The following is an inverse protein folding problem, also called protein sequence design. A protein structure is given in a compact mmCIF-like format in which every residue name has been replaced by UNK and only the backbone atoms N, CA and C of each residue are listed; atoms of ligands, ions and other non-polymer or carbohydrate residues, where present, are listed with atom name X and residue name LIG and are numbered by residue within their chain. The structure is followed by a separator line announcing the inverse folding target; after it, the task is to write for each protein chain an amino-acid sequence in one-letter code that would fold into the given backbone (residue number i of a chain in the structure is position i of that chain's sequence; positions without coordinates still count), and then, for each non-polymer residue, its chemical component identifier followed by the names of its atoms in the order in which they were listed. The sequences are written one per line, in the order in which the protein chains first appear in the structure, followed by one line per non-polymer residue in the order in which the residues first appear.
data_IF_528755357761
#
_entry.id   IF_528755357761
#
_cell.length_a   1.000
_cell.length_b   1.000
_cell.length_c   1.000
_cell.angle_alpha   90.00
_cell.angle_beta   90.00
_cell.angle_gamma   90.00
#
_symmetry.space_group_name_H-M   'P 1'
#
loop_
_entity.id
_entity.type
_entity.pdbx_description
1 polymer ?
#
# COMPACT_ATOMS: atom_id res chain seq x y z
N UNK A 1 -12.18 -31.22 19.70
CA UNK A 1 -13.32 -32.30 19.41
C UNK A 1 -14.47 -31.60 19.62
N UNK A 2 -15.57 -31.55 18.95
CA UNK A 2 -16.86 -30.99 19.84
C UNK A 2 -17.77 -31.69 19.86
N UNK A 3 -17.47 -32.03 21.26
CA UNK A 3 -18.31 -32.94 22.25
C UNK A 3 -19.32 -32.67 21.95
N UNK A 4 -20.36 -31.65 21.58
CA UNK A 4 -21.32 -30.85 21.65
C UNK A 4 -22.89 -31.65 21.12
N UNK A 5 -22.64 -32.37 20.05
CA UNK A 5 -24.28 -33.30 19.57
C UNK A 5 -24.49 -34.29 20.44
N UNK A 6 -23.62 -34.83 21.17
CA UNK A 6 -23.57 -36.59 21.13
C UNK A 6 -24.19 -35.86 22.81
N UNK A 7 -23.43 -34.72 23.21
CA UNK A 7 -23.35 -34.28 25.13
C UNK A 7 -25.05 -33.62 24.96
N UNK A 8 -25.37 -32.64 24.37
CA UNK A 8 -26.63 -32.21 24.07
C UNK A 8 -27.61 -33.39 23.92
N UNK A 9 -27.91 -34.54 23.46
CA UNK A 9 -29.02 -35.35 23.20
C UNK A 9 -28.78 -36.54 24.67
N UNK A 10 -27.47 -36.48 24.74
CA UNK A 10 -27.89 -37.11 26.46
C UNK A 10 -28.48 -36.33 27.24
N UNK A 11 -28.59 -34.78 27.51
CA UNK A 11 -28.49 -34.03 28.54
C UNK A 11 -30.31 -34.25 28.14
N UNK A 12 -30.83 -34.06 26.55
CA UNK A 12 -32.11 -33.80 26.54
C UNK A 12 -32.81 -35.66 26.83
N UNK A 13 -32.19 -36.65 27.26
CA UNK A 13 -32.59 -38.21 27.38
C UNK A 13 -32.25 -38.18 28.93
N UNK A 14 -32.23 -37.32 29.56
CA UNK A 14 -31.95 -37.71 31.47
C UNK A 14 -33.36 -37.31 31.61
N UNK A 15 -33.57 -38.62 32.22
CA UNK A 15 -35.04 -38.95 33.17
C UNK A 15 -35.07 -38.09 34.03
N UNK A 16 -36.46 -37.43 34.09
CA UNK A 16 -36.76 -35.97 35.03
C UNK A 16 -36.77 -36.33 36.42
N UNK A 17 -36.48 -37.96 37.13
CA UNK A 17 -36.27 -37.87 38.41
C UNK A 17 -34.68 -37.98 38.90
N UNK A 18 -33.85 -38.13 37.74
CA UNK A 18 -32.26 -37.73 37.96
C UNK A 18 -32.30 -35.71 37.94
N UNK A 19 -33.06 -35.39 37.18
CA UNK A 19 -32.87 -33.76 37.23
C UNK A 19 -33.30 -32.73 39.08
N UNK A 20 -34.71 -33.64 39.43
CA UNK A 20 -34.78 -33.17 40.92
C UNK A 20 -33.58 -34.02 41.92
N UNK A 21 -32.94 -34.88 41.76
CA UNK A 21 -31.93 -35.75 42.77
C UNK A 21 -30.77 -35.21 42.83
N UNK A 22 -30.11 -34.74 41.16
CA UNK A 22 -28.48 -33.90 41.26
C UNK A 22 -29.01 -32.72 39.93
N UNK A 23 -29.75 -31.49 40.63
CA UNK A 23 -29.53 -30.43 39.77
C UNK A 23 -28.46 -29.40 39.02
N UNK A 24 -27.58 -29.56 40.31
CA UNK A 24 -26.24 -28.69 40.24
C UNK A 24 -25.16 -29.52 38.86
N UNK A 25 -25.58 -30.79 39.25
CA UNK A 25 -24.52 -31.54 38.02
C UNK A 25 -25.09 -31.68 37.05
N UNK A 26 -26.57 -31.04 36.34
CA UNK A 26 -26.48 -30.99 35.31
C UNK A 26 -26.73 -29.58 34.72
N UNK A 27 -26.63 -28.42 35.83
CA UNK A 27 -25.91 -27.53 35.58
C UNK A 27 -24.70 -27.16 34.90
N UNK A 28 -23.98 -27.77 35.91
CA UNK A 28 -22.43 -28.12 35.66
C UNK A 28 -22.23 -28.37 34.18
N UNK A 29 -22.24 -29.95 33.82
CA UNK A 29 -22.35 -30.11 32.48
C UNK A 29 -23.21 -29.43 31.31
N UNK A 30 -24.05 -28.72 31.63
CA UNK A 30 -24.62 -27.97 30.62
C UNK A 30 -23.48 -26.79 30.48
N UNK A 31 -23.20 -26.43 31.58
CA UNK A 31 -22.22 -25.00 31.47
C UNK A 31 -21.09 -24.95 30.40
N UNK A 32 -20.73 -26.69 31.34
CA UNK A 32 -19.07 -26.76 30.34
C UNK A 32 -19.40 -26.75 28.88
N UNK A 33 -20.91 -27.45 28.67
CA UNK A 33 -20.89 -27.60 26.73
C UNK A 33 -20.74 -26.22 26.21
N UNK A 34 -21.42 -25.77 27.02
CA UNK A 34 -21.86 -24.31 26.54
C UNK A 34 -20.79 -23.39 26.35
N UNK A 35 -20.06 -23.24 27.28
CA UNK A 35 -19.03 -22.90 27.21
C UNK A 35 -17.50 -23.40 26.33
N UNK A 36 -17.69 -24.45 26.32
CA UNK A 36 -16.79 -25.28 25.54
C UNK A 36 -17.21 -25.11 23.72
N UNK A 37 -17.89 -25.01 23.32
CA UNK A 37 -18.84 -24.62 22.24
C UNK A 37 -18.49 -23.40 21.61
N UNK A 38 -18.65 -22.19 22.59
CA UNK A 38 -18.49 -21.22 22.10
C UNK A 38 -16.78 -20.52 21.99
N UNK A 39 -16.13 -21.34 23.05
CA UNK A 39 -14.76 -21.57 22.80
C UNK A 39 -14.55 -22.54 21.47
N UNK A 40 -14.77 -23.03 20.91
CA UNK A 40 -14.61 -24.34 19.85
C UNK A 40 -14.79 -22.94 18.64
N UNK A 41 -16.06 -22.38 18.73
CA UNK A 41 -16.75 -22.04 17.40
C UNK A 41 -15.74 -20.47 17.59
N UNK A 42 -15.09 -19.90 18.44
CA UNK A 42 -14.55 -18.57 18.55
C UNK A 42 -13.04 -19.12 18.06
N UNK A 43 -12.24 -20.16 18.31
CA UNK A 43 -11.23 -20.22 18.20
C UNK A 43 -10.71 -21.17 16.68
N UNK A 44 -12.11 -21.75 16.14
CA UNK A 44 -12.03 -22.29 14.77
C UNK A 44 -12.06 -21.36 13.90
N UNK A 45 -12.56 -20.07 13.53
CA UNK A 45 -12.31 -20.00 12.79
C UNK A 45 -10.62 -19.06 12.46
N UNK A 46 -9.65 -19.05 13.71
CA UNK A 46 -8.09 -18.98 14.14
C UNK A 46 -7.67 -20.25 13.82
N UNK A 47 -7.69 -21.32 13.72
CA UNK A 47 -7.42 -22.49 13.82
C UNK A 47 -7.57 -23.14 12.50
N UNK A 48 -9.01 -22.81 11.55
CA UNK A 48 -9.13 -23.30 10.35
C UNK A 48 -7.92 -22.10 9.28
N UNK A 49 -6.50 -23.00 9.74
CA UNK A 49 -5.61 -22.13 8.37
C UNK A 49 -6.83 -22.48 7.07
N UNK A 50 -7.03 -21.01 6.14
CA UNK A 50 -7.14 -21.31 5.02
C UNK A 50 -6.13 -21.05 4.23
N UNK A 51 -6.30 -22.77 3.84
CA UNK A 51 -5.11 -23.00 2.94
C UNK A 51 -5.30 -22.45 2.05
N UNK A 52 -4.69 -21.28 1.78
CA UNK A 52 -4.37 -20.10 0.39
C UNK A 52 -3.57 -21.48 0.23
N UNK A 53 -3.87 -21.84 -1.56
CA UNK A 53 -3.40 -22.62 -2.48
C UNK A 53 -2.14 -21.94 -2.72
N UNK A 54 -1.19 -22.54 -2.80
CA UNK A 54 -0.14 -21.72 -2.76
C UNK A 54 -0.19 -21.56 -4.39
N UNK A 55 -0.36 -20.20 -4.69
CA UNK A 55 -0.73 -19.79 -5.92
C UNK A 55 0.51 -19.82 -6.23
N UNK A 56 0.89 -19.89 -7.77
CA UNK A 56 2.73 -19.72 -8.12
C UNK A 56 2.99 -18.56 -8.17
N UNK A 57 3.00 -17.69 -7.49
CA UNK A 57 3.52 -16.09 -7.62
C UNK A 57 4.75 -15.92 -8.80
N UNK A 58 5.26 -16.71 -8.83
CA UNK A 58 6.47 -16.74 -9.76
C UNK A 58 5.80 -17.10 -11.01
N UNK A 59 5.28 -17.98 -11.71
CA UNK A 59 4.17 -18.26 -12.72
C UNK A 59 3.42 -16.97 -13.05
N UNK A 60 2.87 -16.31 -12.66
CA UNK A 60 2.31 -15.13 -12.37
C UNK A 60 2.90 -14.14 -12.77
N UNK A 61 3.40 -14.09 -12.07
CA UNK A 61 5.07 -12.76 -12.69
C UNK A 61 5.85 -13.00 -13.43
N UNK A 62 5.82 -14.21 -13.97
CA UNK A 62 6.52 -14.64 -15.50
C UNK A 62 5.33 -14.02 -16.64
N UNK A 63 4.30 -14.41 -16.50
CA UNK A 63 3.08 -14.51 -17.22
C UNK A 63 3.16 -12.60 -17.78
N UNK A 64 2.53 -11.77 -16.76
CA UNK A 64 2.57 -11.16 -16.72
C UNK A 64 3.96 -9.86 -17.24
N UNK A 65 5.10 -10.43 -16.96
CA UNK A 65 6.00 -10.03 -17.95
C UNK A 65 6.50 -10.50 -18.84
N UNK A 66 6.21 -11.27 -19.46
CA UNK A 66 5.93 -11.51 -20.79
C UNK A 66 4.82 -10.95 -21.62
N UNK A 67 3.97 -10.35 -21.22
CA UNK A 67 2.78 -9.55 -21.50
C UNK A 67 3.36 -8.15 -21.70
N UNK A 68 3.86 -7.33 -20.67
CA UNK A 68 4.25 -6.43 -20.81
C UNK A 68 5.67 -6.06 -21.86
N UNK A 69 6.43 -7.15 -22.30
CA UNK A 69 7.26 -7.41 -23.04
C UNK A 69 6.62 -7.06 -24.65
N UNK A 70 5.84 -7.92 -24.56
CA UNK A 70 4.69 -8.16 -25.89
C UNK A 70 4.10 -6.63 -26.26
N UNK A 71 3.35 -6.11 -25.12
CA UNK A 71 3.05 -4.83 -25.28
C UNK A 71 4.05 -3.46 -25.48
N UNK A 72 5.01 -3.74 -24.45
CA UNK A 72 6.40 -2.81 -25.40
C UNK A 72 6.65 -2.78 -26.76
N UNK A 73 6.72 -4.29 -27.22
CA UNK A 73 7.35 -4.21 -28.85
C UNK A 73 6.22 -3.94 -29.76
N UNK A 74 4.47 -3.86 -29.10
CA UNK A 74 3.64 -3.40 -29.60
C UNK A 74 3.49 -1.98 -30.01
N UNK A 75 4.37 -1.05 -28.76
CA UNK A 75 4.29 0.17 -28.70
C UNK A 75 5.18 0.86 -29.77
N UNK A 76 6.32 0.31 -30.05
CA UNK A 76 7.25 0.69 -31.02
C UNK A 76 6.42 0.54 -32.48
N UNK A 77 5.29 -0.05 -32.91
CA UNK A 77 4.89 0.10 -34.13
C UNK A 77 3.28 0.64 -34.08
N UNK A 78 3.44 1.04 -32.94
CA UNK A 78 1.49 1.74 -33.18
C UNK A 78 2.06 3.46 -32.63
N UNK A 79 0.94 3.88 -33.92
CA UNK A 79 0.47 5.52 -33.44
C UNK A 79 0.15 5.81 -32.44
N UNK A 80 -0.57 5.43 -31.76
CA UNK A 80 -1.63 5.46 -30.40
C UNK A 80 -0.90 5.03 -29.47
N UNK A 81 0.15 5.56 -29.08
CA UNK A 81 0.67 4.87 -27.94
C UNK A 81 0.53 4.91 -26.36
N UNK A 82 -0.57 6.09 -26.05
CA UNK A 82 -1.06 6.58 -24.87
C UNK A 82 -1.79 5.73 -24.17
N UNK A 83 -2.49 4.47 -25.00
CA UNK A 83 -3.09 3.69 -23.73
C UNK A 83 -2.20 2.60 -23.77
N UNK A 84 -1.61 1.78 -24.57
CA UNK A 84 -0.31 0.70 -24.68
C UNK A 84 0.52 1.31 -23.28
N UNK A 85 0.72 3.12 -23.21
CA UNK A 85 1.81 3.50 -21.79
C UNK A 85 0.50 3.12 -20.50
N UNK A 86 -0.05 3.38 -20.67
CA UNK A 86 -1.35 3.01 -19.54
C UNK A 86 -1.74 1.65 -18.64
N UNK A 87 -1.71 0.57 -20.04
CA UNK A 87 -1.69 -0.93 -19.91
C UNK A 87 -0.51 -0.92 -18.97
N UNK A 88 0.65 -0.70 -19.67
CA UNK A 88 1.99 -1.63 -19.67
C UNK A 88 2.14 -1.01 -17.75
N UNK A 89 1.90 0.24 -17.56
CA UNK A 89 2.32 0.77 -16.47
C UNK A 89 1.23 -0.13 -15.33
N UNK A 90 0.05 -0.37 -15.70
CA UNK A 90 -0.77 -1.11 -15.12
C UNK A 90 -0.27 -2.75 -14.69
N UNK A 91 0.22 -3.53 -15.36
CA UNK A 91 0.88 -4.81 -15.43
C UNK A 91 2.14 -4.53 -14.50
N UNK A 92 2.88 -3.39 -14.71
CA UNK A 92 4.02 -2.92 -13.77
C UNK A 92 3.68 -3.11 -12.67
N UNK A 93 2.09 -2.18 -12.01
CA UNK A 93 1.97 -1.63 -11.07
C UNK A 93 1.65 -3.11 -9.98
N UNK A 94 1.09 -3.88 -10.95
CA UNK A 94 0.62 -5.65 -10.73
C UNK A 94 1.83 -6.20 -10.09
N UNK A 95 2.75 -6.70 -10.89
CA UNK A 95 3.99 -7.04 -10.94
C UNK A 95 4.61 -6.79 -9.62
N UNK A 96 5.08 -5.41 -9.41
CA UNK A 96 5.51 -4.92 -8.31
C UNK A 96 4.63 -5.02 -6.87
N UNK A 97 3.72 -5.12 -6.95
CA UNK A 97 2.62 -5.85 -5.83
C UNK A 97 2.84 -7.13 -5.36
N UNK A 98 3.04 -8.43 -6.43
CA UNK A 98 2.88 -9.15 -6.02
C UNK A 98 4.35 -10.15 -5.55
N UNK A 99 5.75 -8.87 -5.85
CA UNK A 99 6.92 -9.12 -5.62
C UNK A 99 7.46 -8.80 -4.26
N UNK A 100 5.89 -7.13 -3.53
CA UNK A 100 6.16 -7.06 -2.52
C UNK A 100 5.25 -7.90 -1.36
N UNK A 101 4.42 -8.44 -2.21
CA UNK A 101 3.70 -9.15 -1.54
C UNK A 101 4.35 -10.30 -1.07
N UNK A 102 5.39 -10.88 -1.44
CA UNK A 102 5.93 -12.15 -0.74
C UNK A 102 7.35 -11.78 -0.46
N UNK A 103 7.77 -10.48 0.18
CA UNK A 103 8.87 -9.65 1.00
C UNK A 103 8.48 -9.90 2.02
N UNK A 104 8.93 -9.61 3.42
CA UNK A 104 8.55 -9.62 4.64
C UNK A 104 8.93 -7.95 4.93
N UNK A 105 7.66 -8.08 6.21
CA UNK A 105 6.84 -7.07 6.24
C UNK A 105 8.07 -5.69 6.50
N UNK A 106 9.52 -6.04 7.03
CA UNK A 106 10.37 -4.97 7.04
C UNK A 106 10.69 -4.66 5.70
N UNK A 107 11.16 -5.10 4.54
CA UNK A 107 11.43 -5.11 3.29
C UNK A 107 10.37 -4.11 2.51
N UNK A 108 8.86 -4.54 2.79
CA UNK A 108 8.16 -3.79 2.45
C UNK A 108 8.48 -2.62 3.30
N UNK A 109 8.37 -2.44 4.51
CA UNK A 109 8.63 -0.92 4.91
C UNK A 109 9.78 -0.27 4.25
N UNK A 110 10.77 -0.73 4.03
CA UNK A 110 11.97 -0.09 3.98
C UNK A 110 12.06 -0.03 2.04
N UNK A 111 10.84 -0.50 1.39
CA UNK A 111 11.35 -0.26 0.01
C UNK A 111 9.68 1.26 -0.13
N UNK A 112 8.88 1.23 1.24
CA UNK A 112 8.13 2.68 1.24
C UNK A 112 8.59 3.87 1.41
N UNK A 113 9.97 3.41 2.10
CA UNK A 113 10.48 4.38 2.76
C UNK A 113 11.50 4.92 1.72
N UNK A 114 12.33 3.55 1.03
CA UNK A 114 12.65 4.30 -0.01
C UNK A 114 12.31 5.25 -1.25
N UNK A 115 10.83 4.75 -1.95
CA UNK A 115 10.01 5.10 -2.51
C UNK A 115 9.74 6.61 -1.99
N UNK A 116 9.39 7.58 -0.81
CA UNK A 116 9.66 8.52 -0.54
C UNK A 116 10.34 9.23 -0.58
N UNK A 117 11.57 8.81 -0.42
CA UNK A 117 13.16 9.68 -0.42
C UNK A 117 12.87 9.76 -1.69
N UNK A 118 13.04 8.52 -2.83
CA UNK A 118 12.99 9.23 -4.12
C UNK A 118 11.68 10.16 -4.58
N UNK A 119 10.53 10.14 -4.17
CA UNK A 119 9.54 11.37 -4.57
C UNK A 119 9.76 12.46 -3.82
N UNK A 120 10.57 12.73 -2.75
CA UNK A 120 11.35 13.79 -2.58
C UNK A 120 12.19 14.41 -3.35
N UNK A 121 13.53 13.77 -3.93
CA UNK A 121 14.64 13.85 -4.40
C UNK A 121 13.94 14.74 -5.97
N UNK A 122 13.01 13.68 -6.14
CA UNK A 122 12.51 14.28 -7.18
C UNK A 122 11.49 15.00 -7.49
N UNK A 123 11.10 15.72 -6.69
CA UNK A 123 9.97 16.75 -6.49
C UNK A 123 11.13 17.87 -6.49
N UNK A 124 12.10 17.43 -5.55
CA UNK A 124 12.84 18.98 -5.14
C UNK A 124 13.84 18.93 -6.64
N UNK A 125 14.16 18.33 -7.28
CA UNK A 125 14.54 18.19 -8.45
C UNK A 125 13.93 18.80 -9.84
N UNK A 126 12.38 18.26 -9.36
CA UNK A 126 11.69 18.82 -10.78
C UNK A 126 11.48 20.26 -10.48
N UNK A 127 11.14 20.64 -9.39
CA UNK A 127 10.84 22.45 -9.06
C UNK A 127 12.07 23.52 -9.46
N UNK A 128 13.47 22.35 -8.86
CA UNK A 128 14.72 23.39 -9.17
C UNK A 128 14.63 23.59 -10.59
N UNK A 129 14.46 21.99 -11.60
CA UNK A 129 14.65 22.34 -13.36
C UNK A 129 13.17 23.53 -13.87
N UNK A 130 12.21 23.35 -13.03
CA UNK A 130 11.37 24.32 -13.55
C UNK A 130 11.95 26.05 -13.53
N UNK A 131 12.98 25.86 -12.06
CA UNK A 131 12.93 27.58 -11.33
C UNK A 131 13.46 27.53 -12.21
N UNK A 132 14.88 26.96 -12.73
CA UNK A 132 15.91 27.23 -13.84
C UNK A 132 15.78 27.40 -15.19
N UNK A 133 14.71 27.58 -15.46
CA UNK A 133 13.81 27.31 -17.12
C UNK A 133 14.35 26.37 -17.83
N UNK A 134 15.17 25.13 -17.74
CA UNK A 134 15.39 23.80 -17.77
C UNK A 134 14.70 23.42 -18.35
N UNK A 135 13.37 23.71 -17.87
CA UNK A 135 12.25 22.36 -17.99
C UNK A 135 11.23 23.04 -18.74
N UNK A 136 10.25 22.67 -19.89
CA UNK A 136 9.21 23.11 -20.20
C UNK A 136 8.06 22.62 -18.96
N UNK A 137 6.97 23.98 -19.34
CA UNK A 137 5.43 24.01 -18.40
C UNK A 137 4.66 22.46 -18.81
N UNK A 138 4.96 21.82 -19.89
CA UNK A 138 4.53 20.61 -20.40
C UNK A 138 5.02 19.30 -19.76
N UNK A 139 6.27 19.68 -19.83
CA UNK A 139 7.13 18.21 -19.04
C UNK A 139 7.02 18.22 -17.71
N UNK A 140 6.87 19.70 -17.31
CA UNK A 140 6.64 20.10 -15.60
C UNK A 140 4.99 19.17 -15.11
N UNK A 141 4.14 19.60 -15.81
CA UNK A 141 2.52 19.11 -15.58
C UNK A 141 2.91 17.44 -15.84
N UNK A 142 3.31 16.97 -16.78
CA UNK A 142 3.96 15.26 -17.23
C UNK A 142 4.43 14.89 -15.67
N UNK A 143 5.49 14.78 -15.77
CA UNK A 143 6.07 14.82 -13.83
C UNK A 143 5.67 15.00 -13.12
N UNK A 144 5.22 15.90 -12.73
CA UNK A 144 4.18 16.41 -11.36
C UNK A 144 2.64 15.41 -11.66
N UNK A 145 2.53 14.94 -12.70
CA UNK A 145 1.26 13.88 -12.67
C UNK A 145 1.79 12.31 -12.18
N UNK A 146 3.20 12.30 -12.25
CA UNK A 146 3.96 11.13 -12.59
C UNK A 146 4.13 10.53 -10.53
N UNK A 147 4.42 12.11 -10.55
CA UNK A 147 5.11 11.87 -9.10
C UNK A 147 4.07 11.95 -8.02
N UNK A 148 2.50 12.30 -8.47
CA UNK A 148 1.27 12.55 -7.80
C UNK A 148 0.48 11.03 -7.97
N UNK A 149 1.44 10.28 -8.92
CA UNK A 149 0.96 8.70 -9.27
C UNK A 149 1.41 8.12 -7.94
N UNK A 150 2.79 8.04 -7.87
CA UNK A 150 3.74 7.96 -7.28
C UNK A 150 3.02 7.89 -5.63
N UNK A 151 3.08 9.19 -5.43
CA UNK A 151 2.71 9.42 -4.00
C UNK A 151 1.29 8.84 -3.75
N UNK A 152 0.09 8.48 -4.78
CA UNK A 152 -1.25 7.73 -4.35
C UNK A 152 -1.12 6.39 -4.16
N UNK A 153 -0.32 5.69 -5.02
CA UNK A 153 0.30 4.60 -4.54
C UNK A 153 0.85 4.00 -3.22
N UNK A 154 1.70 5.05 -2.74
CA UNK A 154 2.36 5.05 -1.61
C UNK A 154 1.44 4.92 -0.66
N UNK A 155 0.80 5.97 0.02
CA UNK A 155 -0.10 6.54 0.90
C UNK A 155 -1.02 5.53 0.65
N UNK A 156 -2.01 4.71 0.15
CA UNK A 156 -2.87 3.51 0.11
C UNK A 156 -2.11 2.70 0.22
N UNK A 157 -1.23 1.95 0.86
CA UNK A 157 0.06 1.26 1.57
C UNK A 157 0.36 1.86 2.89
N UNK A 158 0.29 2.93 3.39
CA UNK A 158 0.60 3.65 4.22
C UNK A 158 -0.26 3.61 5.54
N UNK A 159 -1.59 3.17 5.08
CA UNK A 159 -3.03 2.81 6.00
C UNK A 159 -2.52 2.73 6.97
N UNK A 160 -1.70 1.63 7.56
CA UNK A 160 -1.58 1.32 8.93
C UNK A 160 -0.42 1.54 9.97
N UNK A 161 0.43 2.63 9.43
CA UNK A 161 1.88 2.94 10.42
C UNK A 161 1.68 4.48 10.34
N UNK A 162 1.35 5.01 11.64
CA UNK A 162 1.44 6.09 12.12
C UNK A 162 2.61 6.50 12.52
N UNK A 163 4.07 5.52 12.65
CA UNK A 163 5.58 5.94 12.67
C UNK A 163 5.92 6.37 11.55
N UNK A 164 5.09 6.83 10.41
CA UNK A 164 5.97 7.82 9.13
C UNK A 164 5.75 9.10 9.64
N UNK A 165 4.58 9.49 10.23
CA UNK A 165 4.37 10.94 9.99
C UNK A 165 4.74 11.11 11.58
N UNK A 166 5.29 10.15 12.69
CA UNK A 166 5.92 10.46 13.81
C UNK A 166 7.10 10.95 13.17
N UNK A 167 8.28 10.23 12.57
CA UNK A 167 9.72 10.28 11.82
C UNK A 167 9.77 11.57 11.25
N UNK A 168 8.58 11.85 10.29
CA UNK A 168 8.81 13.05 9.45
C UNK A 168 8.50 14.59 9.98
N UNK A 169 7.40 14.19 11.06
CA UNK A 169 7.12 15.49 12.02
C UNK A 169 8.15 16.34 12.86
N UNK A 170 9.39 14.92 13.27
CA UNK A 170 10.18 15.02 13.81
C UNK A 170 11.56 15.46 13.25
N UNK A 171 11.14 15.71 12.03
CA UNK A 171 12.25 16.43 11.14
C UNK A 171 11.89 17.51 10.77
N UNK A 172 10.21 17.73 10.49
CA UNK A 172 9.91 19.12 10.60
C UNK A 172 10.16 20.18 11.69
N UNK A 173 9.58 19.21 12.93
CA UNK A 173 10.37 20.42 13.93
C UNK A 173 10.92 20.57 14.22
N UNK A 174 12.71 19.93 13.57
CA UNK A 174 13.79 19.93 13.90
C UNK A 174 13.74 21.26 13.14
N UNK A 175 13.39 21.28 11.99
CA UNK A 175 13.87 22.56 11.05
C UNK A 175 12.90 23.83 11.65
N UNK A 176 11.95 23.91 12.32
CA UNK A 176 11.32 24.77 12.23
C UNK A 176 11.56 25.22 14.16
N UNK A 177 12.54 24.36 14.74
CA UNK A 177 13.46 25.09 15.99
C UNK A 177 14.58 25.49 15.46
N UNK A 178 15.52 24.97 14.52
CA UNK A 178 16.21 25.89 13.53
C UNK A 178 15.89 27.28 13.63
N UNK A 179 15.08 27.10 12.46
CA UNK A 179 14.22 28.66 12.23
C UNK A 179 13.68 29.44 13.42
N UNK A 180 13.16 28.61 13.58
CA UNK A 180 12.72 29.82 14.92
C UNK A 180 14.09 30.39 15.87
N UNK A 181 14.98 29.89 15.78
CA UNK A 181 16.37 30.32 16.42
C UNK A 181 16.84 31.20 15.47
N UNK A 182 16.60 31.04 14.45
CA UNK A 182 17.54 31.86 13.46
C UNK A 182 16.35 32.96 12.36
N UNK A 183 15.10 33.05 12.75
CA UNK A 183 13.95 34.24 12.56
C UNK A 183 13.99 35.59 13.30
N UNK A 184 14.96 35.88 13.31
CA UNK A 184 15.42 37.19 13.17
C UNK A 184 15.47 38.15 12.23
N UNK A 185 15.70 37.18 10.62
CA UNK A 185 16.80 38.36 9.84
C UNK A 185 15.97 37.74 8.43
N UNK A 186 15.01 36.72 8.48
CA UNK A 186 15.25 36.43 6.47
C UNK A 186 13.37 36.78 6.35
N UNK A 187 12.81 37.69 6.66
CA UNK A 187 11.05 37.80 6.45
C UNK A 187 10.80 39.08 5.32
N UNK A 188 11.80 39.15 4.30
CA UNK A 188 11.44 40.53 3.79
C UNK A 188 11.79 40.43 2.28
N UNK A 189 11.41 39.40 1.42
CA UNK A 189 12.03 38.88 -0.16
C UNK A 189 10.82 38.51 -0.71
N UNK A 190 10.18 38.26 -0.44
CA UNK A 190 8.50 37.01 -1.41
C UNK A 190 7.50 38.12 -2.01
N UNK A 191 7.99 38.82 -2.40
CA UNK A 191 6.57 39.87 -3.01
C UNK A 191 7.38 40.29 -4.87
N UNK A 192 6.91 39.15 -6.01
CA UNK A 192 6.64 39.95 -6.75
C UNK A 192 6.66 38.25 -8.15
N UNK A 193 5.80 37.32 -8.54
CA UNK A 193 4.81 38.01 -10.27
C UNK A 193 5.66 37.81 -10.71
N UNK A 194 5.49 37.03 -12.10
CA UNK A 194 4.57 36.79 -12.57
C UNK A 194 4.47 36.18 -14.07
N UNK A 195 3.77 35.52 -14.79
CA UNK A 195 3.15 35.11 -16.09
C UNK A 195 3.97 34.99 -17.21
N UNK A 196 4.37 34.22 -18.30
CA UNK A 196 3.51 33.66 -20.06
C UNK A 196 3.94 33.18 -20.92
N UNK A 197 3.15 31.97 -20.91
CA UNK A 197 2.78 31.54 -22.29
C UNK A 197 3.70 31.01 -23.72
N UNK A 198 3.93 29.75 -23.79
CA UNK A 198 3.32 28.66 -24.89
C UNK A 198 4.06 29.01 -26.02
N UNK A 199 5.01 28.01 -26.48
CA UNK A 199 4.48 27.27 -28.09
C UNK A 199 5.17 25.85 -28.22
N UNK A 200 4.45 25.29 -28.90
CA UNK A 200 4.75 23.60 -28.91
C UNK A 200 5.77 23.00 -29.97
N UNK A 201 6.64 21.92 -29.23
CA UNK A 201 7.58 21.01 -29.87
C UNK A 201 8.28 20.75 -28.31
N UNK A 202 9.16 18.95 -28.68
CA UNK A 202 10.09 18.65 -27.43
C UNK A 202 9.28 17.58 -26.63
N UNK A 203 8.57 16.88 -27.36
CA UNK A 203 8.67 14.94 -26.64
C UNK A 203 10.15 14.60 -26.77
N UNK A 204 10.68 15.01 -27.39
CA UNK A 204 12.01 14.19 -28.05
C UNK A 204 13.17 14.96 -26.85
N UNK A 205 13.26 15.99 -26.62
CA UNK A 205 14.08 16.29 -25.14
C UNK A 205 13.98 15.43 -24.13
N UNK A 206 13.28 14.59 -23.65
CA UNK A 206 13.15 14.04 -22.60
C UNK A 206 13.64 12.51 -22.45
N UNK A 207 14.61 12.39 -23.50
CA UNK A 207 15.20 10.94 -23.71
C UNK A 207 17.33 11.63 -23.37
N UNK A 208 17.10 12.54 -23.58
CA UNK A 208 18.48 12.85 -23.96
C UNK A 208 18.98 13.50 -22.33
N UNK A 209 18.09 13.80 -21.16
CA UNK A 209 18.42 13.81 -19.91
C UNK A 209 19.09 12.65 -18.89
N UNK A 210 18.86 11.50 -19.55
CA UNK A 210 19.47 10.22 -19.53
C UNK A 210 20.59 9.31 -19.80
N UNK A 211 21.72 10.32 -20.58
CA UNK A 211 22.64 10.01 -21.35
C UNK A 211 23.79 11.04 -20.57
#
# INVERSE_FOLDING_TARGET
GVKGTVSIATILLIPSNLEQEYPILLFLVAGVTLVSFLTGLLVLPHLSDEQEESKDYLMYIGILNEVTLELEKELEDTKNKLPLYAAIDNYHGRIENLILSQENKGAQEDWEALKLLILSIESDGLEQAYEEDKMSERAYRVYQRYLKNMEQSINRKFASRLTYYFLVSLRILRFLLHEVFTLGKTFRSWKNEESQKLRALDYDQIAELYL
#
